data_IF_447424311614
#
_entry.id   IF_447424311614
#
_cell.length_a   1.000
_cell.length_b   1.000
_cell.length_c   1.000
_cell.angle_alpha   90.00
_cell.angle_beta   90.00
_cell.angle_gamma   90.00
#
_symmetry.space_group_name_H-M   'P 1'
#
loop_
_entity.id
_entity.type
_entity.pdbx_description
1 polymer ?
#
# COMPACT_ATOMS: atom_id res chain seq x y z
N UNK A 1 -32.53 9.47 -14.27
CA UNK A 1 -31.62 9.74 -15.32
C UNK A 1 -30.14 9.01 -14.69
N UNK A 2 -29.90 8.17 -15.63
CA UNK A 2 -29.08 6.73 -15.45
C UNK A 2 -28.06 7.06 -15.23
N UNK A 3 -26.53 6.45 -14.06
CA UNK A 3 -26.15 6.58 -13.62
C UNK A 3 -24.70 6.25 -14.77
N UNK A 4 -23.92 7.08 -15.45
CA UNK A 4 -23.00 6.67 -16.45
C UNK A 4 -22.12 5.59 -16.21
N UNK A 5 -21.80 4.58 -17.41
CA UNK A 5 -21.14 3.19 -16.65
C UNK A 5 -19.72 3.27 -16.41
N UNK A 6 -18.97 4.74 -16.97
CA UNK A 6 -17.76 5.13 -16.00
C UNK A 6 -18.28 5.13 -14.17
N UNK A 7 -19.32 6.00 -14.13
CA UNK A 7 -19.53 5.61 -12.83
C UNK A 7 -19.37 4.83 -11.61
N UNK A 8 -20.37 3.62 -12.44
CA UNK A 8 -20.52 2.54 -11.95
C UNK A 8 -19.30 1.41 -11.79
N UNK A 9 -18.25 1.73 -12.62
CA UNK A 9 -17.05 1.15 -12.76
C UNK A 9 -16.61 1.66 -11.66
N UNK A 10 -16.24 2.83 -11.74
CA UNK A 10 -15.47 3.84 -10.34
C UNK A 10 -15.90 2.96 -8.47
N UNK A 11 -16.80 3.13 -8.70
CA UNK A 11 -18.21 2.65 -7.32
C UNK A 11 -17.36 1.19 -7.16
N UNK A 12 -17.54 0.49 -8.13
CA UNK A 12 -17.49 -1.29 -8.00
C UNK A 12 -15.84 -1.08 -7.28
N UNK A 13 -15.05 -0.16 -8.06
CA UNK A 13 -13.31 -0.44 -8.16
C UNK A 13 -13.32 0.21 -6.44
N UNK A 14 -13.70 1.24 -6.08
CA UNK A 14 -13.72 2.00 -4.71
C UNK A 14 -14.10 1.04 -3.81
N UNK A 15 -15.56 0.42 -3.62
CA UNK A 15 -16.31 -0.43 -2.83
C UNK A 15 -14.96 -1.98 -3.02
N UNK A 16 -14.55 -2.28 -3.92
CA UNK A 16 -13.22 -3.28 -4.19
C UNK A 16 -12.60 -3.19 -3.29
N UNK A 17 -11.63 -1.67 -3.42
CA UNK A 17 -10.58 -1.82 -2.57
C UNK A 17 -11.17 -1.34 -1.23
N UNK A 18 -11.95 -0.64 -0.42
CA UNK A 18 -12.51 -1.03 0.37
C UNK A 18 -12.69 -2.48 1.19
N UNK A 19 -13.45 -3.53 0.30
CA UNK A 19 -13.27 -4.53 1.23
C UNK A 19 -12.48 -5.33 1.19
N UNK A 20 -11.55 -4.84 0.48
CA UNK A 20 -10.04 -5.59 0.15
C UNK A 20 -9.41 -5.49 1.39
N UNK A 21 -9.43 -4.36 1.62
CA UNK A 21 -8.70 -3.49 2.73
C UNK A 21 -9.17 -4.12 4.41
N UNK A 22 -10.73 -4.12 4.20
CA UNK A 22 -11.58 -4.81 5.57
C UNK A 22 -10.92 -6.32 5.72
N UNK A 23 -10.97 -6.16 4.44
CA UNK A 23 -10.55 -8.24 4.69
C UNK A 23 -9.44 -8.37 4.88
N UNK A 24 -8.36 -7.47 4.50
CA UNK A 24 -7.00 -7.29 5.29
C UNK A 24 -7.15 -7.32 6.52
N UNK A 25 -7.76 -6.13 7.49
CA UNK A 25 -8.12 -5.79 8.68
C UNK A 25 -8.62 -7.27 9.47
N UNK A 26 -9.29 -8.19 9.12
CA UNK A 26 -10.00 -9.11 9.70
C UNK A 26 -9.22 -10.57 9.79
N UNK A 27 -8.73 -11.00 8.59
CA UNK A 27 -8.51 -12.25 8.66
C UNK A 27 -6.98 -12.59 8.55
N UNK A 28 -6.31 -12.25 7.84
CA UNK A 28 -4.91 -12.61 7.22
C UNK A 28 -3.58 -12.87 7.91
N UNK A 29 -3.50 -14.49 8.39
CA UNK A 29 -2.40 -14.81 9.44
C UNK A 29 -1.85 -15.03 7.96
N UNK A 30 -1.54 -15.02 6.88
CA UNK A 30 -0.90 -15.69 5.46
C UNK A 30 -0.15 -14.84 4.67
N UNK A 31 0.63 -13.84 5.86
CA UNK A 31 1.26 -13.05 5.46
C UNK A 31 2.05 -12.72 4.11
N UNK A 32 2.61 -13.87 3.40
CA UNK A 32 3.25 -14.10 1.77
C UNK A 32 1.98 -14.30 1.05
N UNK A 33 0.88 -14.54 1.05
CA UNK A 33 0.22 -14.83 -0.56
C UNK A 33 -0.50 -13.22 -0.77
N UNK A 34 -0.55 -12.31 0.75
CA UNK A 34 -1.39 -11.05 -0.02
C UNK A 34 -0.03 -10.53 -0.27
N UNK A 35 0.90 -10.72 0.03
CA UNK A 35 2.34 -9.37 -0.29
C UNK A 35 2.61 -10.51 -2.09
N UNK A 36 2.24 -11.55 -2.40
CA UNK A 36 2.50 -11.93 -3.96
C UNK A 36 1.45 -11.20 -4.61
N UNK A 37 0.02 -11.28 -3.70
CA UNK A 37 -0.85 -10.45 -4.60
C UNK A 37 -0.62 -8.88 -5.07
N UNK A 38 0.32 -8.16 -3.83
CA UNK A 38 0.45 -6.72 -4.02
C UNK A 38 1.33 -6.84 -5.39
N UNK A 39 2.37 -7.32 -5.59
CA UNK A 39 3.24 -7.36 -7.13
C UNK A 39 2.60 -7.65 -7.90
N UNK A 40 1.86 -8.67 -7.68
CA UNK A 40 1.03 -8.76 -9.41
C UNK A 40 0.25 -7.62 -9.75
N UNK A 41 -0.89 -6.81 -9.07
CA UNK A 41 -1.59 -5.93 -9.40
C UNK A 41 -0.98 -5.00 -9.54
N UNK A 42 0.59 -4.74 -8.62
CA UNK A 42 1.54 -3.76 -9.17
C UNK A 42 2.33 -4.01 -10.50
N UNK A 43 2.47 -4.84 -10.56
CA UNK A 43 3.14 -4.97 -11.89
C UNK A 43 1.17 -4.57 -13.12
N UNK A 44 0.42 -4.90 -12.75
CA UNK A 44 -0.32 -4.99 -13.39
C UNK A 44 -0.44 -3.26 -14.10
N UNK A 45 -0.75 -2.71 -12.66
CA UNK A 45 -0.58 -1.47 -12.77
C UNK A 45 0.28 -0.54 -13.98
N UNK A 46 1.52 -0.97 -13.19
CA UNK A 46 2.89 -0.42 -14.28
C UNK A 46 2.47 -0.55 -15.82
N UNK A 47 2.33 -1.81 -16.06
CA UNK A 47 2.12 -2.07 -17.65
C UNK A 47 0.61 -1.15 -17.74
N UNK A 48 -0.46 -1.33 -17.18
CA UNK A 48 -1.51 -0.40 -18.07
C UNK A 48 -1.06 1.20 -18.02
N UNK A 49 -0.10 1.64 -17.02
CA UNK A 49 -0.12 3.19 -16.97
C UNK A 49 0.60 3.51 -18.40
N UNK A 50 2.27 2.23 -18.76
CA UNK A 50 3.15 2.54 -19.57
C UNK A 50 2.47 2.29 -21.04
N UNK A 51 1.44 1.03 -20.87
CA UNK A 51 0.61 0.96 -22.29
C UNK A 51 -0.05 2.29 -22.96
N UNK A 52 -0.79 2.86 -21.33
CA UNK A 52 -1.40 4.13 -21.71
C UNK A 52 -0.80 5.31 -21.87
N UNK A 53 0.49 5.57 -21.65
CA UNK A 53 1.17 6.85 -22.28
C UNK A 53 1.75 6.24 -23.86
N UNK A 54 2.05 5.25 -24.25
CA UNK A 54 2.78 4.61 -25.26
C UNK A 54 1.77 5.00 -26.39
N UNK A 55 0.50 4.60 -26.39
CA UNK A 55 -1.18 4.52 -27.11
C UNK A 55 -1.36 6.24 -27.17
N UNK A 56 -0.87 7.14 -26.39
CA UNK A 56 -1.53 8.15 -26.07
C UNK A 56 -0.47 9.58 -26.64
N UNK A 57 1.34 8.63 -27.02
CA UNK A 57 2.41 9.44 -27.07
C UNK A 57 2.93 10.44 -25.92
N UNK A 58 2.41 9.82 -24.53
CA UNK A 58 2.84 10.63 -23.81
C UNK A 58 4.14 10.09 -23.24
N UNK A 59 5.43 10.94 -22.55
CA UNK A 59 6.23 10.92 -22.15
C UNK A 59 6.74 9.78 -21.08
N UNK A 60 7.22 9.07 -20.88
CA UNK A 60 6.92 8.13 -19.48
C UNK A 60 8.55 8.38 -18.55
N UNK A 61 8.38 8.36 -17.25
CA UNK A 61 9.28 8.43 -16.40
C UNK A 61 9.82 9.68 -16.60
N UNK A 62 8.94 10.80 -16.38
CA UNK A 62 9.16 11.73 -16.20
C UNK A 62 8.99 12.89 -14.90
N UNK A 63 7.89 12.44 -14.23
CA UNK A 63 7.04 12.88 -13.22
C UNK A 63 7.65 12.40 -11.90
N UNK A 64 7.64 13.01 -10.67
CA UNK A 64 8.21 12.46 -9.20
C UNK A 64 7.47 11.43 -9.14
N UNK A 65 6.26 11.37 -9.11
CA UNK A 65 4.88 9.98 -9.02
C UNK A 65 5.64 9.03 -9.95
N UNK A 66 5.93 8.74 -10.77
CA UNK A 66 6.56 7.70 -11.63
C UNK A 66 7.95 7.44 -11.15
N UNK A 67 8.76 8.82 -10.57
CA UNK A 67 10.39 7.79 -9.90
C UNK A 67 9.35 7.56 -8.40
N UNK A 68 9.05 7.84 -8.01
CA UNK A 68 8.83 6.96 -6.43
C UNK A 68 7.93 5.74 -6.38
N UNK A 69 7.14 6.18 -7.12
CA UNK A 69 6.68 4.71 -7.69
C UNK A 69 7.07 3.62 -8.09
N UNK A 70 8.26 3.63 -8.88
CA UNK A 70 9.25 3.11 -9.39
C UNK A 70 9.50 2.36 -8.57
N UNK A 71 10.61 3.24 -7.80
CA UNK A 71 11.02 3.12 -7.05
C UNK A 71 10.53 2.09 -5.57
N UNK A 72 9.60 2.42 -5.35
CA UNK A 72 8.72 1.73 -4.37
C UNK A 72 8.31 0.21 -4.97
N UNK A 73 8.00 0.03 -6.12
CA UNK A 73 7.87 -1.46 -6.18
C UNK A 73 9.34 -2.10 -6.40
N UNK A 74 10.43 -1.58 -7.13
CA UNK A 74 11.33 -2.24 -6.83
C UNK A 74 11.98 -2.50 -5.20
N UNK A 75 11.98 -1.68 -4.45
CA UNK A 75 11.96 -2.01 -2.64
C UNK A 75 11.26 -3.17 -2.25
N UNK A 76 9.90 -2.85 -2.76
CA UNK A 76 9.13 -3.81 -2.45
C UNK A 76 9.31 -5.44 -3.07
N UNK A 77 9.60 -5.71 -4.13
CA UNK A 77 9.90 -6.81 -4.82
C UNK A 77 11.28 -7.11 -4.20
N UNK A 78 12.52 -6.76 -3.65
CA UNK A 78 13.66 -6.85 -3.29
C UNK A 78 12.98 -6.78 -1.52
N UNK A 79 12.35 -6.48 -1.05
CA UNK A 79 12.04 -6.90 0.31
C UNK A 79 10.97 -7.80 0.36
N UNK A 80 10.36 -8.15 -0.68
CA UNK A 80 9.53 -10.04 -1.08
C UNK A 80 10.83 -11.20 -1.06
N UNK A 81 11.77 -10.84 -2.06
CA UNK A 81 12.62 -11.74 -2.28
C UNK A 81 13.27 -12.08 -1.14
N UNK A 82 13.50 -10.93 -0.43
CA UNK A 82 14.40 -11.02 0.79
C UNK A 82 13.90 -11.78 2.30
N UNK A 83 12.29 -11.69 2.32
CA UNK A 83 11.74 -11.87 3.08
C UNK A 83 11.86 -13.79 3.06
N UNK A 84 11.20 -13.81 1.61
CA UNK A 84 11.24 -15.45 1.30
C UNK A 84 11.80 -15.94 1.53
N UNK A 85 12.98 -15.71 1.19
CA UNK A 85 14.70 -16.52 1.43
C UNK A 85 14.60 -16.74 2.49
N UNK A 86 14.58 -15.64 3.78
CA UNK A 86 15.05 -15.97 4.54
C UNK A 86 14.41 -15.99 6.27
N UNK A 87 12.70 -15.86 5.58
CA UNK A 87 11.56 -16.33 6.81
C UNK A 87 10.99 -17.47 6.21
N UNK A 88 10.66 -17.93 4.61
CA UNK A 88 9.65 -18.66 4.20
C UNK A 88 10.61 -20.24 4.27
N UNK A 89 11.70 -20.16 2.55
CA UNK A 89 12.11 -20.81 2.19
C UNK A 89 13.62 -20.60 1.29
N UNK A 90 14.34 -21.00 1.09
CA UNK A 90 14.89 -22.22 2.23
C UNK A 90 15.22 -22.02 3.54
N UNK A 91 14.41 -20.87 3.95
CA UNK A 91 14.58 -20.50 5.58
C UNK A 91 16.05 -20.37 5.86
N UNK A 92 16.42 -19.42 6.47
CA UNK A 92 18.05 -18.64 6.67
C UNK A 92 17.97 -19.18 8.26
N UNK A 93 19.69 -19.56 8.89
CA UNK A 93 19.76 -19.95 9.94
C UNK A 93 19.24 -19.15 11.85
N UNK A 94 18.67 -19.77 12.50
CA UNK A 94 18.28 -18.44 13.34
C UNK A 94 18.64 -17.73 13.94
N UNK A 95 20.50 -17.46 13.90
CA UNK A 95 21.08 -16.29 14.33
C UNK A 95 20.41 -15.01 13.34
N UNK A 96 20.91 -15.54 11.86
CA UNK A 96 20.33 -14.43 10.69
C UNK A 96 18.68 -14.25 10.55
N UNK A 97 17.84 -14.55 11.11
CA UNK A 97 16.63 -14.58 11.18
C UNK A 97 16.60 -13.57 12.36
N UNK A 98 16.84 -13.41 14.05
CA UNK A 98 16.74 -12.65 14.18
C UNK A 98 17.66 -11.36 14.37
N UNK A 99 18.50 -11.11 13.92
CA UNK A 99 19.43 -9.99 13.63
C UNK A 99 18.84 -9.52 12.37
N UNK A 100 18.20 -9.76 11.13
CA UNK A 100 17.29 -9.26 10.03
C UNK A 100 15.95 -9.13 10.39
N UNK A 101 14.89 -9.93 10.84
CA UNK A 101 13.80 -9.50 11.42
C UNK A 101 13.63 -8.11 11.44
N UNK A 102 14.23 -7.35 12.59
CA UNK A 102 14.24 -6.12 12.64
C UNK A 102 14.46 -5.08 11.59
N UNK A 103 15.40 -4.99 10.49
CA UNK A 103 15.66 -4.71 9.47
C UNK A 103 14.67 -4.56 8.52
N UNK A 104 14.17 -5.64 8.45
CA UNK A 104 13.16 -6.46 7.57
C UNK A 104 11.76 -5.54 7.96
N UNK A 105 11.28 -5.21 9.18
CA UNK A 105 9.95 -5.01 9.86
C UNK A 105 10.24 -3.24 9.51
N UNK A 106 11.41 -2.87 9.65
CA UNK A 106 11.95 -1.53 9.23
C UNK A 106 11.38 -1.03 8.05
N UNK A 107 12.47 -1.48 7.03
CA UNK A 107 12.68 -1.52 5.78
C UNK A 107 11.03 -1.55 5.13
N UNK A 108 10.15 -2.53 5.48
CA UNK A 108 9.07 -2.35 5.02
C UNK A 108 7.82 -1.62 5.73
N UNK A 109 8.01 -0.83 6.37
CA UNK A 109 7.13 0.13 6.95
C UNK A 109 7.81 1.26 6.26
N UNK A 110 9.47 1.64 5.87
CA UNK A 110 9.56 2.48 4.95
C UNK A 110 8.87 2.44 3.07
N UNK A 111 8.96 1.19 2.79
CA UNK A 111 8.49 0.57 1.55
C UNK A 111 6.51 0.87 1.49
N UNK A 112 6.11 0.93 2.94
CA UNK A 112 4.72 1.23 2.80
C UNK A 112 4.68 2.87 2.84
N UNK A 113 5.43 3.48 3.44
CA UNK A 113 5.22 4.69 3.37
C UNK A 113 5.31 5.54 2.08
N UNK A 114 6.27 5.22 1.32
CA UNK A 114 6.50 5.74 0.09
C UNK A 114 5.56 5.30 -0.69
N UNK A 115 4.83 3.96 -0.72
CA UNK A 115 3.35 3.85 -1.83
C UNK A 115 2.61 4.36 -1.45
N UNK A 116 2.20 4.95 0.02
CA UNK A 116 1.12 5.77 0.53
C UNK A 116 1.94 7.66 -0.50
N UNK A 117 3.15 7.31 0.02
CA UNK A 117 3.49 8.78 -0.77
C UNK A 117 3.22 9.02 -2.67
N UNK A 118 3.53 7.82 -3.08
CA UNK A 118 3.10 7.30 -4.54
C UNK A 118 1.59 7.83 -5.11
N UNK A 119 1.06 6.97 -4.11
CA UNK A 119 -0.34 7.09 -4.29
C UNK A 119 -0.90 8.53 -4.12
N UNK A 120 -0.67 8.83 -3.06
CA UNK A 120 -0.98 10.89 -2.97
C UNK A 120 -0.02 11.99 -4.28
N UNK A 121 0.46 11.27 -4.36
CA UNK A 121 1.22 12.35 -5.59
C UNK A 121 0.32 11.99 -7.10
N UNK A 122 0.33 10.65 -7.12
CA UNK A 122 -0.38 9.96 -8.37
C UNK A 122 -2.24 10.63 -8.67
N UNK A 123 -3.11 10.84 -7.42
CA UNK A 123 -4.15 11.49 -6.76
C UNK A 123 -3.71 12.99 -7.43
N UNK A 124 -2.82 13.52 -7.05
CA UNK A 124 -2.73 15.25 -7.43
C UNK A 124 -2.46 15.47 -8.31
N UNK A 125 -1.67 14.21 -9.07
CA UNK A 125 -0.97 14.86 -10.57
C UNK A 125 -2.34 14.35 -11.74
N UNK A 126 -3.02 13.29 -11.24
CA UNK A 126 -4.09 12.90 -12.23
C UNK A 126 -5.11 14.39 -12.14
N UNK A 127 -5.54 14.75 -11.18
CA UNK A 127 -6.70 15.60 -11.01
C UNK A 127 -6.10 17.02 -11.23
N UNK A 128 -5.11 17.29 -11.01
CA UNK A 128 -4.40 18.61 -12.07
C UNK A 128 -4.29 18.42 -13.08
N UNK A 129 -4.09 17.16 -14.16
CA UNK A 129 -4.08 17.14 -15.27
C UNK A 129 -5.32 17.19 -16.31
N UNK A 130 -6.72 16.98 -15.28
CA UNK A 130 -8.28 16.66 -15.38
C UNK A 130 -8.63 18.36 -15.33
N UNK A 131 -7.79 19.00 -14.41
CA UNK A 131 -8.31 20.31 -13.96
C UNK A 131 -8.05 21.07 -15.44
N UNK A 132 -6.63 20.61 -15.92
CA UNK A 132 -5.97 21.38 -16.66
C UNK A 132 -6.83 21.43 -18.07
N UNK A 133 -7.19 20.58 -18.23
CA UNK A 133 -7.89 20.28 -19.01
C UNK A 133 -9.47 20.12 -19.17
N UNK A 134 -10.35 20.74 -18.46
CA UNK A 134 -11.17 21.75 -17.68
C UNK A 134 -11.87 21.45 -17.14
N UNK A 135 -11.91 20.56 -16.13
CA UNK A 135 -12.73 19.79 -14.82
C UNK A 135 -12.46 21.05 -13.81
N UNK A 136 -13.95 21.26 -12.99
CA UNK A 136 -14.08 22.28 -12.38
C UNK A 136 -13.41 22.07 -10.76
N UNK A 137 -12.68 23.22 -10.49
CA UNK A 137 -12.02 22.68 -9.15
C UNK A 137 -12.73 22.41 -7.82
N UNK A 138 -14.02 22.60 -7.94
CA UNK A 138 -14.98 22.46 -7.00
C UNK A 138 -16.18 21.38 -7.45
N UNK A 139 -15.25 20.68 -8.56
CA UNK A 139 -16.71 19.72 -9.40
C UNK A 139 -16.56 18.34 -8.19
N UNK A 140 -17.95 17.55 -8.03
CA UNK A 140 -18.24 16.59 -8.03
C UNK A 140 -17.09 15.26 -7.74
N UNK A 141 -16.39 15.35 -9.00
CA UNK A 141 -15.22 14.31 -9.42
C UNK A 141 -14.08 14.91 -8.60
N UNK A 142 -13.55 16.48 -8.37
CA UNK A 142 -12.40 16.65 -7.99
C UNK A 142 -12.55 16.43 -6.70
N UNK A 143 -14.31 16.82 -5.81
CA UNK A 143 -13.76 16.85 -4.32
C UNK A 143 -13.74 15.20 -4.14
N UNK A 144 -14.59 14.38 -4.80
CA UNK A 144 -14.00 12.64 -4.45
C UNK A 144 -13.09 12.60 -4.71
N UNK A 145 -11.96 12.78 -5.45
CA UNK A 145 -10.70 12.34 -5.28
C UNK A 145 -9.70 12.75 -4.29
N UNK A 146 -10.22 13.80 -4.05
CA UNK A 146 -9.50 14.87 -2.50
C UNK A 146 -10.18 13.86 -1.51
N UNK A 147 -11.00 13.55 -0.93
CA UNK A 147 -11.74 12.88 -0.36
C UNK A 147 -11.42 11.29 -0.47
N UNK A 148 -11.26 10.63 -1.49
CA UNK A 148 -10.23 9.46 -1.21
C UNK A 148 -8.67 9.46 -1.21
N UNK A 149 -7.87 10.19 -1.39
CA UNK A 149 -6.88 10.50 -1.24
C UNK A 149 -6.40 10.58 0.76
N UNK A 150 -7.92 11.57 0.98
CA UNK A 150 -7.80 11.60 2.31
C UNK A 150 -8.37 10.51 3.27
N UNK A 151 -8.78 9.15 2.71
CA UNK A 151 -9.46 8.52 3.38
C UNK A 151 -7.99 7.55 3.13
N UNK A 152 -7.46 7.20 2.09
CA UNK A 152 -5.68 6.45 1.64
C UNK A 152 -4.84 7.28 3.07
N UNK A 153 -4.64 8.46 3.24
CA UNK A 153 -3.93 8.69 4.09
C UNK A 153 -4.48 8.06 5.57
N UNK A 154 -5.81 8.65 5.53
CA UNK A 154 -5.86 8.27 6.97
C UNK A 154 -5.81 6.96 7.72
N UNK A 155 -6.76 5.91 6.37
CA UNK A 155 -6.21 4.51 6.40
C UNK A 155 -4.33 3.97 6.35
N UNK A 156 -3.81 4.71 6.03
CA UNK A 156 -2.43 4.55 6.09
C UNK A 156 -2.06 4.96 7.68
N UNK A 157 -2.36 5.97 7.89
CA UNK A 157 -1.86 6.47 9.42
C UNK A 157 -2.17 5.38 10.31
N UNK A 158 -3.70 4.99 10.28
CA UNK A 158 -3.95 3.91 11.35
C UNK A 158 -2.96 2.50 11.18
N UNK A 159 -2.52 2.32 9.63
CA UNK A 159 -1.38 1.13 10.02
C UNK A 159 -0.10 1.49 10.27
N UNK A 160 0.27 2.27 10.35
CA UNK A 160 1.70 3.29 10.91
C UNK A 160 1.34 3.01 12.64
N UNK A 161 0.47 3.47 12.84
CA UNK A 161 -0.10 3.41 14.71
C UNK A 161 -0.07 2.39 15.05
N UNK A 162 -0.94 1.24 14.52
CA UNK A 162 -1.47 0.09 14.75
C UNK A 162 0.42 -0.71 14.67
N UNK A 163 0.85 -1.06 13.87
CA UNK A 163 1.95 -1.47 13.63
C UNK A 163 3.67 -0.87 14.18
N UNK A 164 3.39 0.10 14.78
CA UNK A 164 4.28 0.93 16.04
C UNK A 164 3.58 0.81 17.50
N UNK A 165 2.42 0.63 17.68
CA UNK A 165 1.95 0.63 19.12
C UNK A 165 2.76 -0.73 19.87
N UNK A 166 3.12 0.40 21.06
CA UNK A 166 3.69 -0.61 22.47
C UNK A 166 2.71 -2.01 22.67
N UNK A 167 2.72 -3.39 22.22
CA UNK A 167 1.91 -4.42 23.17
C UNK A 167 1.82 -4.48 24.41
N UNK A 168 1.06 -4.12 25.07
CA UNK A 168 1.06 -3.99 26.62
C UNK A 168 1.60 -5.60 26.96
N UNK A 169 2.04 -5.71 27.84
CA UNK A 169 2.78 -6.86 28.36
C UNK A 169 1.57 -7.31 29.44
N UNK A 170 0.27 -7.82 29.57
CA UNK A 170 -0.70 -8.29 30.59
C UNK A 170 0.02 -9.80 30.60
N UNK A 171 1.61 -9.99 30.85
CA UNK A 171 1.68 -11.54 31.09
C UNK A 171 2.69 -11.87 31.94
N UNK A 172 3.54 -10.59 32.62
CA UNK A 172 4.74 -10.88 33.71
C UNK A 172 4.07 -10.87 35.05
N UNK A 173 3.50 -10.19 35.19
CA UNK A 173 2.53 -10.34 36.55
C UNK A 173 1.76 -11.77 37.27
N UNK A 174 1.54 -12.38 36.23
CA UNK A 174 0.82 -13.71 36.63
C UNK A 174 1.42 -14.52 37.13
N UNK A 175 2.83 -15.09 36.30
CA UNK A 175 3.58 -15.88 36.93
C UNK A 175 4.58 -15.81 38.15
N UNK A 176 4.65 -14.55 38.43
CA UNK A 176 5.65 -14.27 39.87
C UNK A 176 4.85 -14.34 40.89
N UNK A 177 3.61 -14.50 41.06
CA UNK A 177 2.39 -14.45 42.07
C UNK A 177 2.49 -15.93 42.15
N UNK A 178 2.66 -17.00 41.29
CA UNK A 178 2.55 -18.92 41.59
C UNK A 178 3.80 -19.13 41.90
N UNK A 179 5.34 -18.00 41.85
CA UNK A 179 6.60 -18.99 43.02
C UNK A 179 6.60 -18.79 44.45
N UNK A 180 5.48 -17.99 44.59
CA UNK A 180 5.47 -17.38 46.09
C UNK A 180 4.50 -18.53 46.90
N UNK A 181 3.70 -19.46 46.70
CA UNK A 181 2.53 -20.27 47.30
C UNK A 181 3.38 -21.42 47.39
#
# INVERSE_FOLDING_TARGET
MAVPAAAKVARALAASAAALVLLWCVHFRGGFALSSLQIICSLVGIYAAFKFHNESGIANLYSLHSWVGLGTICLYGIQWVFGFVTFFFPGAAPTLRRSTLPWHVRSGLFVYLLALLAAELGFLEKLTFLQAAGLGKYSSEALLVNFTALVVVLMGSTVVLYVTAPMHSEHMHGYSAMRKS
#
